data_IF_303433703007
#
_entry.id   IF_303433703007
#
_cell.length_a   1.000
_cell.length_b   1.000
_cell.length_c   1.000
_cell.angle_alpha   90.00
_cell.angle_beta   90.00
_cell.angle_gamma   90.00
#
_symmetry.space_group_name_H-M   'P 1'
#
loop_
_entity.id
_entity.type
_entity.pdbx_description
1 polymer ?
#
# COMPACT_ATOMS: atom_id res chain seq x y z
N UNK A 1 -1.19 -27.00 37.27
CA UNK A 1 0.20 -26.82 36.52
C UNK A 1 0.45 -24.99 36.86
N UNK A 2 1.26 -25.17 37.50
CA UNK A 2 2.15 -23.46 37.90
C UNK A 2 3.15 -22.87 36.92
N UNK A 3 2.90 -22.07 36.36
CA UNK A 3 4.22 -21.55 35.37
C UNK A 3 4.32 -19.41 35.14
N UNK A 4 4.27 -19.03 36.76
CA UNK A 4 5.62 -18.51 37.48
C UNK A 4 6.31 -17.71 35.82
N UNK A 5 5.96 -16.42 35.92
CA UNK A 5 6.68 -15.08 36.81
C UNK A 5 8.02 -15.05 36.12
N UNK A 6 8.29 -13.74 36.09
CA UNK A 6 9.27 -12.65 36.05
C UNK A 6 10.36 -12.40 35.19
N UNK A 7 10.64 -11.30 33.99
CA UNK A 7 11.28 -10.39 34.62
C UNK A 7 12.59 -10.15 33.18
N UNK A 8 13.46 -9.19 33.36
CA UNK A 8 13.11 -7.25 33.34
C UNK A 8 13.24 -6.45 32.00
N UNK A 9 12.95 -5.15 32.40
CA UNK A 9 14.07 -3.72 32.19
C UNK A 9 14.74 -3.48 31.44
N UNK A 10 14.49 -2.88 30.69
CA UNK A 10 15.54 -1.40 30.56
C UNK A 10 16.91 -1.43 29.43
N UNK A 11 17.20 -0.56 28.76
CA UNK A 11 18.63 -0.45 28.18
C UNK A 11 17.87 0.70 27.09
N UNK A 12 17.53 1.93 28.26
CA UNK A 12 18.18 3.53 27.60
C UNK A 12 19.55 3.38 26.35
N UNK A 13 19.39 3.87 25.62
CA UNK A 13 20.75 4.59 24.76
C UNK A 13 20.59 5.63 24.48
N UNK A 14 21.22 6.66 24.77
CA UNK A 14 21.35 7.91 24.82
C UNK A 14 22.48 8.42 24.11
N UNK A 15 22.25 9.81 23.26
CA UNK A 15 23.64 10.13 22.51
C UNK A 15 24.44 9.64 21.67
N UNK A 16 24.37 9.92 20.61
CA UNK A 16 25.48 11.03 20.47
C UNK A 16 25.22 12.16 18.87
N UNK A 17 25.43 13.14 19.21
CA UNK A 17 25.72 14.54 18.38
C UNK A 17 27.02 14.10 17.39
N UNK A 18 27.13 14.93 16.40
CA UNK A 18 28.41 15.69 15.73
C UNK A 18 27.64 16.52 14.36
N UNK A 19 27.82 17.26 14.79
CA UNK A 19 27.94 18.51 13.43
C UNK A 19 29.45 18.78 12.92
N UNK A 20 29.27 18.50 11.65
CA UNK A 20 30.77 19.25 10.88
C UNK A 20 30.22 19.25 9.56
N UNK A 21 30.10 20.76 9.29
CA UNK A 21 29.66 21.45 8.01
C UNK A 21 30.82 21.78 6.91
N UNK A 22 30.76 20.69 6.03
CA UNK A 22 31.50 20.96 4.85
C UNK A 22 31.01 21.93 3.69
N UNK A 23 31.10 23.25 3.62
CA UNK A 23 30.44 24.18 2.10
C UNK A 23 31.89 24.22 1.64
N UNK A 24 31.54 23.71 -0.02
CA UNK A 24 32.39 24.05 -0.86
C UNK A 24 31.69 23.62 -2.11
N UNK A 25 31.87 24.55 -3.24
CA UNK A 25 31.46 24.06 -4.51
C UNK A 25 30.08 24.00 -5.01
N UNK A 26 29.94 24.96 -6.19
CA UNK A 26 30.16 25.48 -7.04
C UNK A 26 29.87 25.31 -8.68
N UNK A 27 29.58 26.17 -8.99
CA UNK A 27 28.94 25.99 -11.08
C UNK A 27 27.20 25.96 -10.67
N UNK A 28 26.44 26.49 -11.60
CA UNK A 28 26.56 27.42 -12.98
C UNK A 28 25.97 26.15 -13.54
N UNK A 29 24.92 26.97 -14.76
CA UNK A 29 24.44 26.44 -16.00
C UNK A 29 22.56 26.48 -15.14
N UNK A 30 21.52 27.01 -15.75
CA UNK A 30 20.51 27.20 -16.05
C UNK A 30 20.47 25.80 -17.28
N UNK A 31 19.83 24.51 -16.83
CA UNK A 31 19.22 23.96 -17.93
C UNK A 31 18.35 22.78 -17.88
N UNK A 32 17.00 22.69 -17.77
CA UNK A 32 16.16 21.77 -18.18
C UNK A 32 16.32 20.59 -17.40
N UNK A 33 15.13 20.46 -16.02
CA UNK A 33 14.57 19.05 -15.80
C UNK A 33 13.14 19.11 -15.51
N UNK A 34 12.70 18.79 -16.59
CA UNK A 34 11.03 18.23 -16.91
C UNK A 34 11.79 16.72 -16.84
N UNK A 35 12.21 16.08 -15.75
CA UNK A 35 12.52 15.15 -15.40
C UNK A 35 11.17 14.79 -15.11
N UNK A 36 10.11 13.80 -16.18
CA UNK A 36 9.13 13.31 -16.27
C UNK A 36 9.79 11.50 -14.98
N UNK A 37 9.55 12.76 -13.67
CA UNK A 37 9.71 11.46 -12.21
C UNK A 37 8.25 10.52 -12.73
N UNK A 38 8.04 9.16 -13.31
CA UNK A 38 7.11 8.14 -12.93
C UNK A 38 6.69 8.15 -11.58
N UNK A 39 6.88 8.83 -10.76
CA UNK A 39 5.92 9.01 -9.70
C UNK A 39 4.56 8.02 -9.98
N UNK A 40 5.04 6.84 -9.26
CA UNK A 40 3.81 6.23 -8.52
C UNK A 40 2.51 6.68 -7.98
N UNK A 41 1.16 6.65 -8.58
CA UNK A 41 0.75 7.58 -7.77
C UNK A 41 0.28 7.43 -6.51
N UNK A 42 0.19 8.71 -5.68
CA UNK A 42 -0.48 8.16 -4.54
C UNK A 42 -1.64 7.14 -4.13
N UNK A 43 -1.41 6.45 -3.00
CA UNK A 43 -2.61 5.21 -2.47
C UNK A 43 -3.92 6.01 -2.17
N UNK A 44 -4.05 6.98 -1.75
CA UNK A 44 -5.25 7.67 -1.41
C UNK A 44 -5.82 8.21 -2.67
N UNK A 45 -4.97 8.71 -3.70
CA UNK A 45 -6.07 8.79 -5.28
C UNK A 45 -6.41 7.83 -5.96
N UNK A 46 -5.24 6.65 -5.67
CA UNK A 46 -5.98 5.44 -6.42
C UNK A 46 -7.02 4.97 -5.73
N UNK A 47 -6.93 4.86 -4.32
CA UNK A 47 -8.24 3.67 -3.58
C UNK A 47 -9.37 4.62 -3.07
N UNK A 48 -9.63 4.96 -4.16
CA UNK A 48 -11.51 5.39 -3.80
C UNK A 48 -12.27 4.91 -3.76
N UNK A 49 -13.49 4.46 -3.11
CA UNK A 49 -14.54 4.04 -3.02
C UNK A 49 -15.29 4.69 -4.54
N UNK A 50 -16.03 3.65 -5.01
CA UNK A 50 -17.01 4.12 -6.30
C UNK A 50 -15.70 4.65 -7.39
N UNK A 51 -14.24 4.38 -7.45
CA UNK A 51 -14.03 4.67 -8.77
C UNK A 51 -13.20 3.33 -9.40
N UNK A 52 -12.71 3.67 -10.46
CA UNK A 52 -12.46 2.33 -10.91
C UNK A 52 -10.64 2.43 -11.47
N UNK A 53 -10.23 0.73 -10.41
CA UNK A 53 -8.97 0.84 -10.24
C UNK A 53 -8.24 0.45 -11.69
N UNK A 54 -7.23 0.98 -12.54
CA UNK A 54 -6.31 1.07 -13.35
C UNK A 54 -6.06 -0.79 -13.87
N UNK A 55 -6.88 -1.66 -15.23
CA UNK A 55 -6.11 -2.43 -15.61
C UNK A 55 -4.44 -2.88 -15.32
N UNK A 56 -3.77 -1.96 -15.21
CA UNK A 56 -2.04 -2.14 -15.49
C UNK A 56 -1.61 -1.16 -14.06
N UNK A 57 -2.08 -1.34 -12.75
CA UNK A 57 -2.06 -0.85 -11.69
C UNK A 57 -1.22 -1.68 -11.11
N UNK A 58 0.25 -1.45 -10.95
CA UNK A 58 1.33 -1.92 -9.92
C UNK A 58 1.55 -2.01 -8.95
N UNK A 59 0.64 -1.00 -8.42
CA UNK A 59 0.84 -0.24 -6.97
C UNK A 59 1.39 1.48 -6.65
N UNK A 60 1.23 1.72 -5.46
CA UNK A 60 1.33 3.36 -5.18
C UNK A 60 2.26 3.72 -4.25
N UNK A 61 2.14 4.68 -3.58
CA UNK A 61 3.17 5.28 -3.21
C UNK A 61 2.38 6.19 -1.36
N UNK A 62 2.59 5.33 -0.41
CA UNK A 62 1.81 5.92 0.69
C UNK A 62 2.92 6.12 1.80
N UNK A 63 3.15 7.82 2.33
CA UNK A 63 4.19 8.16 3.01
C UNK A 63 5.79 8.58 2.55
N UNK A 64 5.71 8.16 1.08
CA UNK A 64 7.11 7.82 0.33
C UNK A 64 7.44 6.82 0.42
N UNK A 65 6.55 5.83 0.73
CA UNK A 65 7.12 4.09 0.91
C UNK A 65 6.38 3.71 -0.12
N UNK A 66 7.27 3.00 -1.21
CA UNK A 66 6.01 1.63 -2.21
C UNK A 66 5.03 1.40 -1.43
N UNK A 67 3.79 0.78 -1.78
CA UNK A 67 2.72 0.00 -1.19
C UNK A 67 2.29 -1.33 -2.15
N UNK A 68 3.03 -2.27 -1.53
CA UNK A 68 2.44 -3.75 -2.36
C UNK A 68 0.82 -3.89 -2.60
N UNK A 69 0.07 -4.03 -3.13
CA UNK A 69 -1.06 -4.70 -3.16
C UNK A 69 -0.66 -6.38 -2.62
N UNK A 70 -1.72 -6.96 -2.35
CA UNK A 70 -2.57 -8.35 -2.15
C UNK A 70 -3.00 -8.81 -3.29
N UNK A 71 -2.26 -9.92 -3.80
CA UNK A 71 -3.24 -10.96 -4.71
C UNK A 71 -4.16 -11.98 -3.97
N UNK A 72 -5.44 -11.91 -4.35
CA UNK A 72 -6.28 -12.95 -3.87
C UNK A 72 -7.03 -14.26 -4.62
N UNK A 73 -6.85 -13.97 -6.09
CA UNK A 73 -7.36 -14.95 -6.98
C UNK A 73 -7.32 -14.16 -8.24
N UNK A 74 -7.63 -15.07 -9.37
CA UNK A 74 -8.01 -14.50 -10.71
C UNK A 74 -9.20 -14.21 -10.99
N UNK A 75 -10.20 -13.40 -11.60
CA UNK A 75 -11.47 -13.40 -12.28
C UNK A 75 -11.69 -14.09 -13.20
N UNK A 76 -13.07 -14.47 -13.60
CA UNK A 76 -13.28 -15.69 -14.29
C UNK A 76 -13.19 -14.36 -15.56
N UNK A 77 -12.64 -13.41 -15.91
CA UNK A 77 -12.39 -12.70 -16.76
C UNK A 77 -10.81 -12.41 -17.28
N UNK A 78 -10.04 -13.10 -16.47
CA UNK A 78 -8.57 -13.02 -16.42
C UNK A 78 -7.98 -12.03 -15.81
N UNK A 79 -8.71 -10.65 -15.17
CA UNK A 79 -8.04 -9.89 -14.33
C UNK A 79 -7.54 -10.56 -12.79
N UNK A 80 -6.59 -10.02 -12.54
CA UNK A 80 -6.61 -9.98 -10.75
C UNK A 80 -7.23 -9.60 -9.73
N UNK A 81 -7.63 -9.96 -8.77
CA UNK A 81 -8.31 -9.73 -7.46
C UNK A 81 -7.72 -9.41 -6.62
N UNK A 82 -7.38 -8.14 -6.32
CA UNK A 82 -6.39 -7.39 -5.34
C UNK A 82 -7.26 -6.87 -4.32
N UNK A 83 -6.17 -6.53 -3.15
CA UNK A 83 -6.46 -5.78 -2.07
C UNK A 83 -5.54 -4.62 -1.72
N UNK A 84 -5.63 -3.77 -0.83
CA UNK A 84 -5.04 -2.82 -0.24
C UNK A 84 -5.29 -2.57 1.40
N UNK A 85 -4.65 -2.13 2.29
CA UNK A 85 -4.84 -1.98 3.47
C UNK A 85 -3.96 -1.20 4.26
N UNK A 86 -3.48 0.49 4.18
CA UNK A 86 -2.72 1.26 5.05
C UNK A 86 -2.95 0.43 5.89
N UNK A 87 -1.38 0.06 6.87
CA UNK A 87 -1.43 -0.05 8.21
C UNK A 87 -2.58 0.77 9.80
N UNK A 88 -3.45 -0.15 9.65
CA UNK A 88 -4.60 0.27 10.33
C UNK A 88 -5.48 1.22 10.29
N UNK A 89 -5.72 1.30 8.57
CA UNK A 89 -6.67 1.89 7.78
C UNK A 89 -7.95 1.42 7.36
N UNK A 90 -8.66 1.62 6.49
CA UNK A 90 -9.60 1.58 5.77
C UNK A 90 -9.10 0.26 4.60
N UNK A 91 -9.52 -1.17 4.48
CA UNK A 91 -9.09 -1.93 3.66
C UNK A 91 -10.09 -1.30 2.24
N UNK A 92 -9.02 -1.75 1.46
CA UNK A 92 -9.40 -1.95 -0.09
C UNK A 92 -10.05 -2.59 -1.08
N UNK A 93 -10.56 -2.85 -1.83
CA UNK A 93 -10.52 -4.45 -2.96
C UNK A 93 -11.00 -3.68 -4.16
N UNK A 94 -10.55 -4.44 -4.91
CA UNK A 94 -11.55 -4.33 -6.59
C UNK A 94 -10.55 -5.31 -7.62
N UNK A 95 -11.19 -5.98 -8.30
CA UNK A 95 -10.38 -6.65 -10.18
C UNK A 95 -9.58 -5.33 -10.66
N UNK A 96 -8.37 -5.84 -10.88
CA UNK A 96 -7.82 -4.76 -11.92
C UNK A 96 -8.43 -4.06 -12.98
N UNK A 97 -8.63 -2.57 -13.36
CA UNK A 97 -10.11 -2.34 -14.41
C UNK A 97 -11.62 -2.39 -13.93
N UNK A 98 -11.73 -3.18 -12.73
CA UNK A 98 -13.00 -3.03 -12.00
C UNK A 98 -13.56 -2.10 -10.86
N UNK A 99 -14.62 -1.65 -10.46
CA UNK A 99 -14.80 -0.69 -9.39
C UNK A 99 -14.45 -0.97 -7.82
N UNK A 100 -13.53 -0.21 -6.85
CA UNK A 100 -13.04 -0.09 -5.79
C UNK A 100 -14.02 -0.34 -4.74
N UNK A 101 -14.51 -1.05 -3.98
CA UNK A 101 -15.17 -1.32 -2.96
C UNK A 101 -13.91 -1.28 -1.75
N UNK A 102 -15.20 -0.94 -0.48
CA UNK A 102 -14.11 -0.76 0.80
C UNK A 102 -14.71 -1.60 1.72
N UNK A 103 -13.91 -2.77 2.54
CA UNK A 103 -13.55 -3.89 3.12
C UNK A 103 -12.97 -4.52 3.07
N UNK A 104 -12.62 -5.18 4.79
CA UNK A 104 -11.45 -6.14 5.05
C UNK A 104 -11.86 -7.54 4.35
N UNK A 105 -10.90 -8.60 4.15
CA UNK A 105 -11.26 -9.96 3.92
C UNK A 105 -12.34 -10.93 4.77
N UNK A 106 -12.68 -10.15 5.52
CA UNK A 106 -13.99 -10.97 6.82
C UNK A 106 -14.92 -10.00 6.33
N UNK A 107 -15.31 -9.10 5.97
CA UNK A 107 -16.24 -8.18 5.08
C UNK A 107 -17.28 -8.79 4.73
N UNK A 108 -18.74 -9.40 4.46
CA UNK A 108 -19.69 -9.79 3.65
C UNK A 108 -19.26 -9.13 1.72
N UNK A 109 -18.87 -7.47 2.02
CA UNK A 109 -18.98 -6.92 0.86
C UNK A 109 -17.46 -7.33 0.11
N UNK A 110 -16.85 -7.83 0.47
CA UNK A 110 -15.62 -8.44 0.14
C UNK A 110 -15.33 -9.68 -0.29
N UNK A 111 -16.70 -11.15 0.57
CA UNK A 111 -16.50 -12.20 0.01
C UNK A 111 -17.61 -12.30 -1.13
N UNK A 112 -18.45 -10.92 -1.83
CA UNK A 112 -19.52 -10.90 -2.54
C UNK A 112 -18.74 -10.33 -3.47
N UNK A 113 -17.41 -9.62 -3.45
CA UNK A 113 -17.15 -8.92 -4.59
C UNK A 113 -16.15 -10.22 -5.08
N UNK A 114 -15.70 -10.65 -4.70
CA UNK A 114 -14.49 -11.76 -5.10
C UNK A 114 -15.17 -12.94 -5.52
N UNK A 115 -16.54 -13.62 -5.17
CA UNK A 115 -17.14 -14.40 -5.53
C UNK A 115 -18.05 -14.11 -6.94
N UNK A 116 -17.99 -12.74 -7.23
CA UNK A 116 -18.64 -11.78 -8.25
C UNK A 116 -17.52 -12.16 -9.40
N UNK A 117 -16.13 -11.76 -8.96
CA UNK A 117 -15.50 -11.78 -10.24
C UNK A 117 -14.61 -13.11 -9.98
N UNK A 118 -14.72 -14.11 -9.55
CA UNK A 118 -14.37 -15.70 -9.42
C UNK A 118 -15.12 -16.48 -10.01
N UNK A 119 -16.14 -16.11 -9.98
CA UNK A 119 -17.71 -16.85 -10.60
C UNK A 119 -17.67 -18.11 -9.87
N UNK A 120 -16.77 -17.88 -8.24
CA UNK A 120 -17.79 -19.29 -7.43
C UNK A 120 -18.73 -18.64 -6.67
N UNK A 121 -19.56 -19.37 -6.73
CA UNK A 121 -21.28 -18.65 -5.40
C UNK A 121 -20.66 -18.62 -3.95
N UNK A 122 -20.67 -17.67 -4.02
CA UNK A 122 -19.99 -17.50 -1.67
C UNK A 122 -21.09 -18.51 -1.49
N UNK A 123 -20.94 -19.53 -0.88
CA UNK A 123 -21.38 -21.07 -0.22
C UNK A 123 -21.44 -20.61 1.01
#
# INVERSE_FOLDING_TARGET
>A
MVSAMLRPARVLALMLLLPAAVACGGGGSDDASTAGSSSSPACSDVWMVGKTLPKTYEGCVANGDEQAYMEYGDCTDGRKFIGYAPDGGQAYFAGLGGEIGKGSVDDAAWSAALAECTGESAN
#
